data_IF_809281478766
#
_entry.id   IF_809281478766
#
_cell.length_a   1.000
_cell.length_b   1.000
_cell.length_c   1.000
_cell.angle_alpha   90.00
_cell.angle_beta   90.00
_cell.angle_gamma   90.00
#
_symmetry.space_group_name_H-M   'P 1'
#
loop_
_entity.id
_entity.type
_entity.pdbx_description
1 polymer ?
#
# COMPACT_ATOMS: atom_id res chain seq x y z
N UNK A 1 9.40 15.02 -3.77
CA UNK A 1 10.29 14.50 -3.02
C UNK A 1 11.56 14.20 -4.19
N UNK A 2 13.35 14.71 -3.65
CA UNK A 2 14.17 14.10 -4.54
C UNK A 2 14.63 12.64 -4.44
N UNK A 3 14.46 12.45 -5.34
CA UNK A 3 14.99 10.72 -5.15
C UNK A 3 16.27 11.05 -5.13
N UNK A 4 16.80 10.16 -4.47
CA UNK A 4 18.42 10.14 -4.18
C UNK A 4 19.11 8.89 -4.63
N UNK A 5 19.45 9.02 -5.99
CA UNK A 5 20.09 7.42 -5.89
C UNK A 5 21.24 7.70 -6.10
N UNK A 6 21.54 6.58 -4.75
CA UNK A 6 22.64 6.56 -4.39
C UNK A 6 23.82 5.89 -6.06
N UNK A 7 25.16 5.99 -5.49
CA UNK A 7 26.08 5.57 -6.42
C UNK A 7 26.66 4.80 -5.60
N UNK A 8 27.13 3.57 -6.58
CA UNK A 8 27.74 2.24 -5.58
C UNK A 8 29.31 2.61 -4.41
N UNK A 9 29.69 3.68 -4.77
CA UNK A 9 30.27 4.28 -4.25
C UNK A 9 29.93 4.81 -2.59
N UNK A 10 28.94 5.33 -2.59
CA UNK A 10 28.03 5.56 -1.65
C UNK A 10 27.30 4.75 -0.96
N UNK A 11 27.07 3.54 -1.70
CA UNK A 11 26.61 2.18 -0.94
C UNK A 11 27.83 1.47 -0.01
N UNK A 12 28.92 1.54 -0.98
CA UNK A 12 30.04 1.02 -0.09
C UNK A 12 30.34 1.91 1.36
N UNK A 13 30.63 3.28 1.11
CA UNK A 13 30.94 3.83 2.23
C UNK A 13 29.83 3.57 3.42
N UNK A 14 28.41 3.68 3.08
CA UNK A 14 27.41 3.22 4.00
C UNK A 14 27.85 1.45 4.79
N UNK A 15 28.15 0.69 3.82
CA UNK A 15 28.22 -0.88 4.42
C UNK A 15 29.83 -0.93 5.30
N UNK A 16 30.58 0.12 5.04
CA UNK A 16 31.69 0.62 5.48
C UNK A 16 31.33 1.21 7.09
N UNK A 17 30.76 1.68 7.39
CA UNK A 17 30.33 2.65 8.29
C UNK A 17 30.11 1.93 9.04
N UNK A 18 28.80 1.13 9.04
CA UNK A 18 27.96 0.15 9.20
C UNK A 18 28.46 -1.00 10.36
N UNK A 19 29.52 -1.55 9.50
CA UNK A 19 30.50 -2.41 10.02
C UNK A 19 31.27 -2.11 10.98
N UNK A 20 31.84 -0.33 11.09
CA UNK A 20 32.85 0.12 12.00
C UNK A 20 32.63 1.59 12.49
N UNK A 21 31.21 1.63 12.36
CA UNK A 21 31.24 2.70 13.48
C UNK A 21 31.62 3.04 15.25
N UNK A 22 31.78 3.96 15.27
CA UNK A 22 32.25 5.44 14.96
C UNK A 22 33.63 5.41 14.17
N UNK A 23 33.68 5.70 12.74
CA UNK A 23 34.44 5.91 11.43
C UNK A 23 35.09 7.08 11.17
N UNK A 24 36.23 7.44 11.28
CA UNK A 24 36.79 8.58 10.41
C UNK A 24 36.72 8.63 8.82
N UNK A 25 36.80 9.78 8.36
CA UNK A 25 37.12 9.85 6.63
C UNK A 25 38.12 9.63 6.56
N UNK A 26 39.02 9.89 6.99
CA UNK A 26 40.86 9.18 7.00
C UNK A 26 40.41 7.00 6.50
N UNK A 27 39.53 7.16 7.40
CA UNK A 27 39.71 5.69 7.55
C UNK A 27 38.98 4.59 6.34
N UNK A 28 37.42 5.49 6.38
CA UNK A 28 36.83 5.33 5.07
C UNK A 28 37.53 5.50 3.74
N UNK A 29 38.25 6.66 3.49
CA UNK A 29 39.43 6.86 2.33
C UNK A 29 40.18 5.68 2.26
N UNK A 30 40.93 4.83 3.45
CA UNK A 30 41.69 4.22 3.22
C UNK A 30 40.82 2.62 2.88
N UNK A 31 40.01 2.20 3.51
CA UNK A 31 39.23 0.83 2.85
C UNK A 31 38.84 0.96 1.84
N UNK A 32 38.57 2.67 1.04
CA UNK A 32 38.29 2.86 -0.32
C UNK A 32 39.35 2.96 -1.51
N UNK A 33 40.31 2.81 -0.65
CA UNK A 33 41.45 3.53 -1.59
C UNK A 33 41.79 4.34 -2.24
N UNK A 34 40.99 5.97 -1.77
CA UNK A 34 40.61 6.78 -2.38
C UNK A 34 41.40 8.01 -1.43
N UNK A 35 41.40 9.24 -1.56
CA UNK A 35 41.48 10.25 -1.08
C UNK A 35 40.50 11.08 -0.27
N UNK A 36 40.89 11.47 1.04
CA UNK A 36 39.90 12.04 2.02
C UNK A 36 38.90 13.05 1.14
N UNK A 37 39.34 13.95 -0.06
CA UNK A 37 39.31 14.77 -0.52
C UNK A 37 38.26 14.22 -1.94
N UNK A 38 38.33 13.04 -2.37
CA UNK A 38 37.32 12.46 -2.73
C UNK A 38 36.06 11.59 -2.52
N UNK A 39 36.12 11.93 -1.37
CA UNK A 39 34.97 11.45 -0.45
C UNK A 39 34.35 12.47 -0.06
N UNK A 40 35.09 13.70 -0.28
CA UNK A 40 34.06 15.14 0.79
C UNK A 40 32.70 15.04 0.61
N UNK A 41 32.36 15.07 -1.32
CA UNK A 41 30.94 15.03 -2.02
C UNK A 41 30.42 14.10 -1.21
N UNK A 42 30.90 12.62 -1.26
CA UNK A 42 29.61 11.75 -1.04
C UNK A 42 29.27 11.52 0.64
N UNK A 43 30.25 12.15 1.62
CA UNK A 43 30.37 12.26 2.75
C UNK A 43 29.01 12.83 3.01
N UNK A 44 29.49 14.12 2.14
CA UNK A 44 28.42 15.35 2.54
C UNK A 44 26.68 15.17 2.59
N UNK A 45 26.75 14.31 1.16
CA UNK A 45 24.95 13.95 0.33
C UNK A 45 24.79 12.80 1.45
N UNK A 46 25.74 11.69 1.82
CA UNK A 46 25.31 11.38 2.98
C UNK A 46 25.16 11.50 4.29
N UNK A 47 25.23 12.48 4.64
CA UNK A 47 25.02 13.13 6.16
C UNK A 47 23.80 14.14 6.12
N UNK A 48 23.53 14.79 4.43
CA UNK A 48 22.56 16.09 4.46
C UNK A 48 21.10 14.99 4.10
N UNK A 49 21.22 13.56 3.43
CA UNK A 49 20.41 12.92 3.28
C UNK A 49 19.89 11.98 4.79
N UNK A 50 20.52 12.11 5.85
CA UNK A 50 20.42 11.62 7.16
C UNK A 50 21.19 10.15 7.35
N UNK A 51 21.26 9.74 6.22
CA UNK A 51 22.24 8.33 6.15
C UNK A 51 23.22 8.03 6.90
N UNK A 52 24.11 9.39 6.92
CA UNK A 52 24.81 9.12 7.77
C UNK A 52 25.05 10.03 9.22
N UNK A 53 25.46 10.07 10.35
CA UNK A 53 25.75 11.18 11.27
C UNK A 53 27.05 11.45 11.54
N UNK A 54 27.01 12.61 11.27
CA UNK A 54 28.53 13.22 11.83
C UNK A 54 28.87 13.56 12.82
N UNK A 55 29.68 12.90 13.68
CA UNK A 55 30.04 14.02 15.04
C UNK A 55 31.45 14.06 15.17
N UNK A 56 31.74 15.90 15.45
CA UNK A 56 32.88 16.29 15.20
C UNK A 56 33.93 15.47 16.57
N UNK A 57 35.24 15.59 15.81
CA UNK A 57 36.29 14.32 16.89
C UNK A 57 35.80 13.07 16.86
N UNK A 58 34.80 12.45 16.41
CA UNK A 58 34.55 11.26 16.69
C UNK A 58 34.54 10.60 15.55
N UNK A 59 33.55 10.92 14.52
CA UNK A 59 33.63 10.10 13.13
C UNK A 59 32.02 9.71 12.83
N UNK A 60 31.71 9.19 12.02
CA UNK A 60 30.85 8.94 11.23
C UNK A 60 30.06 7.69 11.77
N UNK A 61 28.20 8.33 11.52
CA UNK A 61 27.86 6.87 12.03
C UNK A 61 26.99 6.31 11.66
N UNK A 62 26.35 5.16 11.01
CA UNK A 62 25.39 5.27 10.61
C UNK A 62 23.52 5.40 10.93
N UNK A 63 22.68 6.32 10.69
CA UNK A 63 21.40 6.77 11.55
C UNK A 63 20.24 5.77 11.45
N UNK A 64 20.72 4.85 10.25
CA UNK A 64 19.61 4.07 10.29
C UNK A 64 17.96 4.84 9.49
N UNK A 65 18.07 5.70 9.27
CA UNK A 65 17.18 6.37 8.81
C UNK A 65 16.66 6.52 7.07
N UNK A 66 18.02 5.73 6.41
CA UNK A 66 18.05 5.92 5.41
C UNK A 66 16.99 4.60 4.64
N UNK A 67 17.25 3.10 5.30
CA UNK A 67 16.31 2.36 5.03
C UNK A 67 14.54 2.69 4.72
N UNK A 68 14.04 3.33 5.67
CA UNK A 68 12.72 3.31 6.38
C UNK A 68 12.50 4.50 5.09
N UNK A 69 13.51 5.26 4.84
CA UNK A 69 12.87 6.49 3.68
C UNK A 69 13.25 5.79 2.18
N UNK A 70 14.00 4.24 1.91
CA UNK A 70 13.85 4.06 0.85
C UNK A 70 13.19 2.89 0.67
N UNK A 71 12.28 2.14 1.53
CA UNK A 71 11.46 1.53 1.72
C UNK A 71 9.99 2.43 1.46
N UNK A 72 10.24 3.53 2.24
CA UNK A 72 9.04 4.69 2.04
C UNK A 72 8.59 5.24 0.68
N UNK A 73 9.73 5.62 -0.11
CA UNK A 73 10.05 5.83 -1.42
C UNK A 73 9.46 4.85 -2.14
N UNK A 74 9.74 3.58 -2.15
CA UNK A 74 9.49 2.72 -2.80
C UNK A 74 7.93 2.47 -3.07
N UNK A 75 7.08 2.41 -1.64
CA UNK A 75 5.93 2.69 -1.45
C UNK A 75 5.11 3.85 -2.21
N UNK A 76 5.60 5.00 -2.01
CA UNK A 76 5.07 6.00 -2.87
C UNK A 76 4.79 5.90 -4.37
N UNK A 77 5.96 5.59 -4.66
CA UNK A 77 5.78 5.39 -6.17
C UNK A 77 4.83 4.19 -7.20
N UNK A 78 4.95 3.43 -6.24
CA UNK A 78 3.43 2.10 -6.66
C UNK A 78 2.03 3.21 -6.55
N UNK A 79 1.82 2.33 -7.57
CA UNK A 79 0.07 2.59 -7.89
C UNK A 79 -1.04 1.22 -7.61
N UNK A 80 -2.07 1.89 -7.27
CA UNK A 80 -3.24 0.66 -7.39
C UNK A 80 -3.11 -0.45 -8.29
N UNK A 81 -3.14 0.03 -9.50
CA UNK A 81 -3.31 -0.58 -10.51
C UNK A 81 -2.14 -1.60 -10.31
N UNK A 82 -0.52 -1.78 -9.78
CA UNK A 82 0.34 -2.40 -9.68
C UNK A 82 0.21 -3.52 -8.78
N UNK A 83 -0.81 -3.07 -8.00
CA UNK A 83 -0.69 -4.37 -6.89
C UNK A 83 -2.44 -5.05 -6.69
N UNK A 84 -3.29 -4.47 -7.31
CA UNK A 84 -4.57 -4.71 -7.15
C UNK A 84 -5.15 -6.08 -8.16
N UNK A 85 -6.06 -6.50 -7.23
CA UNK A 85 -6.24 -8.19 -7.77
C UNK A 85 -7.78 -7.98 -8.26
N UNK A 86 -8.21 -8.76 -9.09
CA UNK A 86 -9.97 -8.60 -9.83
C UNK A 86 -10.84 -8.79 -8.55
N UNK A 87 -11.91 -7.99 -8.74
CA UNK A 87 -12.91 -7.61 -7.70
C UNK A 87 -13.72 -9.17 -7.68
N UNK A 88 -14.38 -9.22 -6.88
CA UNK A 88 -15.94 -10.34 -6.74
C UNK A 88 -16.98 -9.31 -6.31
N UNK A 89 -17.90 -9.59 -7.86
CA UNK A 89 -18.84 -8.22 -7.75
C UNK A 89 -20.41 -9.79 -7.84
N UNK A 90 -21.23 -9.29 -7.68
CA UNK A 90 -22.71 -9.98 -7.56
C UNK A 90 -23.54 -8.78 -8.07
N UNK A 91 -24.99 -9.19 -8.23
CA UNK A 91 -25.97 -8.15 -8.62
C UNK A 91 -26.51 -8.00 -6.94
N UNK A 92 -27.63 -6.85 -7.34
CA UNK A 92 -28.41 -6.48 -5.65
C UNK A 92 -29.23 -7.60 -5.31
N UNK A 93 -29.97 -8.29 -5.91
CA UNK A 93 -31.10 -9.25 -6.38
C UNK A 93 -31.16 -10.39 -5.90
N UNK A 94 -29.31 -11.05 -5.63
CA UNK A 94 -28.85 -12.18 -4.83
C UNK A 94 -29.16 -12.25 -3.80
N UNK A 95 -29.62 -13.45 -3.33
CA UNK A 95 -29.82 -13.62 -1.75
C UNK A 95 -29.02 -13.64 -0.95
N UNK A 96 -28.89 -13.49 0.82
CA UNK A 96 -27.24 -13.07 1.32
C UNK A 96 -26.67 -14.49 1.82
N UNK A 97 -27.29 -16.18 1.24
CA UNK A 97 -27.01 -17.03 1.70
C UNK A 97 -26.23 -17.26 0.38
N UNK A 98 -26.55 -16.89 -1.08
CA UNK A 98 -25.92 -17.36 -2.00
C UNK A 98 -24.27 -16.46 -1.96
N UNK A 99 -24.54 -14.94 -1.07
CA UNK A 99 -23.22 -14.12 -1.33
C UNK A 99 -22.46 -14.61 -0.38
N UNK A 100 -22.99 -15.38 0.60
CA UNK A 100 -21.71 -16.09 1.99
C UNK A 100 -20.93 -17.12 0.61
N UNK A 101 -21.90 -18.25 0.37
CA UNK A 101 -21.36 -18.77 -0.36
C UNK A 101 -20.04 -18.48 -1.17
N UNK A 102 -20.54 -17.42 -1.87
CA UNK A 102 -19.67 -16.51 -3.09
C UNK A 102 -18.34 -16.11 -2.58
N UNK A 103 -18.60 -15.68 -0.93
CA UNK A 103 -17.37 -14.84 -0.20
C UNK A 103 -16.36 -15.79 0.19
N UNK A 104 -16.67 -17.28 0.85
CA UNK A 104 -16.22 -18.56 0.56
C UNK A 104 -15.39 -18.95 -0.36
N UNK A 105 -16.24 -19.28 -1.46
CA UNK A 105 -15.77 -20.55 -2.52
C UNK A 105 -14.52 -18.83 -3.43
N UNK A 106 -14.37 -17.54 -3.09
CA UNK A 106 -13.90 -16.61 -3.44
C UNK A 106 -12.40 -16.26 -2.69
N UNK A 107 -12.55 -16.90 -1.21
CA UNK A 107 -11.34 -16.20 -0.35
C UNK A 107 -11.84 -14.73 0.10
N UNK A 108 -12.60 -14.64 -0.02
CA UNK A 108 -12.81 -12.50 0.00
C UNK A 108 -13.28 -12.35 0.93
N UNK A 109 -12.94 -11.20 1.56
CA UNK A 109 -13.27 -10.57 3.11
C UNK A 109 -14.63 -9.57 2.89
N UNK A 110 -14.87 -8.74 1.35
CA UNK A 110 -15.98 -7.76 0.99
C UNK A 110 -16.41 -8.32 -0.58
N UNK A 111 -17.25 -7.98 -0.78
CA UNK A 111 -18.18 -8.48 -2.42
C UNK A 111 -18.72 -7.36 -3.00
N UNK A 112 -18.97 -6.27 -3.55
CA UNK A 112 -18.96 -5.64 -4.54
C UNK A 112 -20.63 -5.89 -5.16
N UNK A 113 -21.49 -4.56 -4.71
CA UNK A 113 -22.91 -5.20 -5.27
C UNK A 113 -23.19 -3.79 -6.55
N UNK A 114 -23.40 -4.92 -7.72
CA UNK A 114 -23.54 -3.58 -8.70
C UNK A 114 -24.57 -3.67 -9.57
N UNK A 115 -25.57 -3.01 -10.30
CA UNK A 115 -26.69 -2.72 -11.30
C UNK A 115 -26.50 -3.55 -12.42
N UNK A 116 -27.01 -3.58 -13.31
CA UNK A 116 -27.66 -4.22 -14.27
C UNK A 116 -26.44 -3.60 -15.66
N UNK A 117 -25.85 -2.13 -15.47
CA UNK A 117 -25.38 -1.56 -16.35
C UNK A 117 -23.65 -1.57 -15.44
N UNK A 118 -23.34 -2.59 -14.70
CA UNK A 118 -22.32 -3.26 -14.05
C UNK A 118 -21.85 -1.87 -13.47
N UNK A 119 -22.61 -0.76 -13.22
CA UNK A 119 -22.25 0.23 -12.08
C UNK A 119 -21.77 0.25 -10.27
N UNK A 120 -21.12 0.62 -9.55
CA UNK A 120 -21.23 0.21 -8.15
C UNK A 120 -22.60 0.47 -7.01
N UNK A 121 -23.23 -0.49 -6.74
CA UNK A 121 -24.06 -0.11 -6.09
C UNK A 121 -23.91 0.08 -4.48
N UNK A 122 -22.89 -0.79 -3.89
CA UNK A 122 -22.71 -0.41 -2.44
C UNK A 122 -21.43 -2.19 -2.58
N UNK A 123 -21.20 -2.25 -1.14
CA UNK A 123 -20.45 -3.15 -0.80
C UNK A 123 -20.97 -4.31 0.70
N UNK A 124 -20.77 -5.45 0.48
CA UNK A 124 -20.92 -5.94 1.46
C UNK A 124 -19.71 -6.85 1.86
N UNK A 125 -19.18 -6.62 3.27
CA UNK A 125 -18.32 -7.13 4.09
C UNK A 125 -18.92 -8.53 5.24
N UNK A 126 -17.79 -9.52 5.71
CA UNK A 126 -18.18 -10.44 6.69
C UNK A 126 -18.61 -10.22 7.86
N UNK A 127 -18.41 -8.91 8.25
CA UNK A 127 -19.61 -8.43 9.27
C UNK A 127 -20.45 -8.12 8.60
N UNK A 128 -21.26 -7.67 8.04
CA UNK A 128 -22.74 -7.58 7.38
C UNK A 128 -23.27 -8.75 7.61
N UNK A 129 -22.53 -9.48 7.05
CA UNK A 129 -23.62 -11.09 6.37
C UNK A 129 -23.91 -11.89 8.27
N UNK A 130 -22.39 -11.60 9.04
CA UNK A 130 -22.63 -12.20 10.23
C UNK A 130 -24.04 -11.69 11.13
N UNK A 131 -23.88 -9.89 10.92
CA UNK A 131 -25.39 -9.65 11.52
C UNK A 131 -26.48 -9.65 11.23
N UNK A 132 -26.66 -9.90 9.79
CA UNK A 132 -27.78 -10.20 8.99
C UNK A 132 -28.47 -11.52 9.61
N UNK A 133 -27.27 -12.29 9.85
CA UNK A 133 -27.43 -14.18 10.19
C UNK A 133 -27.73 -14.07 11.35
N UNK A 134 -27.15 -13.34 12.60
CA UNK A 134 -27.49 -13.15 14.10
C UNK A 134 -28.77 -12.56 14.45
N UNK A 135 -29.08 -11.34 13.55
CA UNK A 135 -30.70 -10.82 13.62
C UNK A 135 -31.72 -11.19 13.38
N UNK A 136 -31.49 -13.02 13.23
CA UNK A 136 -32.69 -13.84 12.82
C UNK A 136 -32.89 -13.54 11.32
N UNK A 137 -32.54 -13.07 10.08
CA UNK A 137 -32.62 -12.68 8.77
C UNK A 137 -33.11 -14.04 8.20
N UNK A 138 -34.02 -14.24 7.22
CA UNK A 138 -33.92 -15.89 6.47
C UNK A 138 -33.42 -15.05 4.94
N UNK A 139 -32.01 -15.81 5.43
CA UNK A 139 -30.94 -15.28 4.60
C UNK A 139 -30.87 -15.88 2.95
N UNK A 140 -32.05 -16.67 2.36
CA UNK A 140 -32.58 -17.60 1.91
C UNK A 140 -33.05 -16.97 0.73
N UNK A 141 -33.86 -15.66 1.75
CA UNK A 141 -35.06 -14.99 0.66
C UNK A 141 -34.77 -13.36 0.82
N UNK A 142 -33.90 -12.86 1.57
CA UNK A 142 -34.03 -11.03 1.53
C UNK A 142 -32.07 -11.56 0.77
N UNK A 143 -32.66 -10.36 -0.53
CA UNK A 143 -31.75 -10.04 -1.54
C UNK A 143 -30.63 -8.94 -0.69
N UNK A 144 -29.28 -9.57 -1.15
CA UNK A 144 -28.43 -8.69 -0.29
C UNK A 144 -28.13 -6.63 -0.52
N UNK A 145 -28.43 -6.41 -1.40
CA UNK A 145 -29.29 -4.81 -1.50
C UNK A 145 -30.09 -4.57 -0.51
N UNK A 146 -30.80 -5.60 0.61
CA UNK A 146 -31.12 -4.65 1.80
C UNK A 146 -30.26 -4.47 2.91
N UNK A 147 -29.24 -5.05 2.89
CA UNK A 147 -28.09 -4.75 4.36
C UNK A 147 -26.90 -4.54 3.42
N UNK A 148 -26.30 -4.08 2.29
CA UNK A 148 -25.47 -3.74 2.10
C UNK A 148 -24.98 -1.98 2.49
N UNK A 149 -23.70 -1.66 2.42
CA UNK A 149 -23.37 -0.21 2.19
C UNK A 149 -23.53 0.38 0.87
N UNK A 150 -23.92 1.11 1.20
CA UNK A 150 -24.76 2.16 -0.29
C UNK A 150 -23.68 3.24 -0.95
N UNK A 151 -23.91 3.02 -2.23
CA UNK A 151 -23.14 4.85 -2.75
C UNK A 151 -23.95 5.82 -2.70
N UNK A 152 -23.39 6.98 -1.84
CA UNK A 152 -22.75 7.27 -2.14
C UNK A 152 -21.43 6.82 -0.95
N UNK A 153 -21.77 6.12 0.28
CA UNK A 153 -20.83 5.84 1.77
C UNK A 153 -20.18 4.48 1.38
N UNK A 154 -19.93 4.26 0.13
CA UNK A 154 -18.60 3.37 -0.47
C UNK A 154 -18.02 3.90 -0.73
N UNK A 155 -16.30 3.69 0.31
CA UNK A 155 -15.60 4.46 -0.17
C UNK A 155 -14.38 3.55 -1.03
N UNK A 156 -14.05 4.40 -1.89
CA UNK A 156 -13.76 4.01 -3.47
C UNK A 156 -11.83 4.68 -3.74
N UNK A 157 -10.99 3.94 -4.38
CA UNK A 157 -9.80 4.29 -4.84
C UNK A 157 -10.00 4.08 -6.38
N UNK A 158 -8.97 4.53 -7.65
CA UNK A 158 -8.62 4.79 -8.54
C UNK A 158 -7.11 4.03 -8.87
N UNK A 159 -7.14 3.01 -9.95
CA UNK A 159 -5.95 2.70 -10.23
C UNK A 159 -4.58 3.68 -10.45
N UNK A 160 -4.76 5.03 -10.85
CA UNK A 160 -3.90 5.93 -10.54
C UNK A 160 -3.16 6.50 -9.23
N UNK A 161 -4.22 6.02 -8.48
CA UNK A 161 -3.97 6.37 -6.61
C UNK A 161 -2.44 5.61 -6.05
N UNK A 162 -1.77 6.34 -5.27
CA UNK A 162 -0.57 5.93 -4.88
C UNK A 162 -0.80 4.90 -3.58
N UNK A 163 -0.38 4.11 -3.31
CA UNK A 163 -0.76 2.54 -2.62
C UNK A 163 -0.75 3.27 -1.05
N UNK A 164 0.02 4.42 -0.98
CA UNK A 164 -0.10 5.02 0.42
C UNK A 164 -1.22 5.84 0.55
N UNK A 165 -2.20 6.53 -0.10
CA UNK A 165 -3.68 6.76 -0.17
C UNK A 165 -4.55 6.31 -0.32
N UNK A 166 -4.53 4.49 -1.10
CA UNK A 166 -5.46 3.48 -0.40
C UNK A 166 -5.14 2.95 0.40
N UNK A 167 -3.87 2.92 1.13
CA UNK A 167 -3.90 2.08 3.13
C UNK A 167 -4.32 3.20 3.80
N UNK A 168 -4.37 4.52 3.53
CA UNK A 168 -4.80 5.89 4.32
C UNK A 168 -6.46 5.63 4.55
N UNK A 169 -7.22 5.74 3.37
CA UNK A 169 -8.44 5.01 3.16
C UNK A 169 -8.81 3.86 3.84
N UNK A 170 -8.10 2.74 3.65
CA UNK A 170 -8.74 1.78 4.16
C UNK A 170 -8.43 1.44 6.13
N UNK A 171 -7.82 2.47 5.93
CA UNK A 171 -7.54 2.58 7.92
C UNK A 171 -8.15 3.30 8.73
N UNK A 172 -8.47 4.97 8.30
CA UNK A 172 -9.67 5.74 8.05
C UNK A 172 -10.87 5.19 8.54
N UNK A 173 -11.53 4.35 7.81
CA UNK A 173 -12.72 3.53 7.16
C UNK A 173 -12.66 2.78 7.89
N UNK A 174 -11.86 1.84 8.79
CA UNK A 174 -11.76 0.59 9.30
C UNK A 174 -12.12 -0.31 8.59
N UNK A 175 -11.86 -0.41 6.71
CA UNK A 175 -12.69 -1.32 6.19
C UNK A 175 -11.15 -2.52 5.56
N UNK A 176 -11.73 -3.49 5.14
CA UNK A 176 -10.64 -4.93 4.74
C UNK A 176 -10.16 -4.60 3.63
N UNK A 177 -11.34 -4.11 2.76
CA UNK A 177 -10.79 -3.92 1.22
C UNK A 177 -12.22 -2.65 0.65
N UNK A 178 -11.36 -2.24 -0.45
CA UNK A 178 -12.12 -0.78 -0.97
C UNK A 178 -12.49 -1.59 -2.65
N UNK A 179 -13.10 -1.20 -3.37
CA UNK A 179 -13.06 -1.05 -4.98
C UNK A 179 -12.10 -0.31 -5.51
N UNK A 180 -11.78 -0.72 -6.57
CA UNK A 180 -10.74 0.12 -7.25
C UNK A 180 -12.04 0.21 -8.94
N UNK A 181 -11.93 1.66 -8.81
CA UNK A 181 -13.24 2.16 -9.95
C UNK A 181 -13.00 3.07 -11.32
N UNK A 182 -13.76 2.74 -12.43
CA UNK A 182 -13.60 4.02 -13.33
C UNK A 182 -14.75 5.01 -13.07
N UNK A 183 -14.34 5.85 -13.51
CA UNK A 183 -15.80 6.72 -14.02
C UNK A 183 -16.34 6.76 -15.49
N UNK A 184 -17.46 6.69 -15.17
CA UNK A 184 -18.01 6.83 -16.58
C UNK A 184 -18.13 8.07 -17.33
N UNK A 185 -17.25 8.48 -18.23
CA UNK A 185 -16.73 9.54 -18.87
C UNK A 185 -18.36 10.59 -19.04
N UNK A 186 -19.79 10.32 -19.47
CA UNK A 186 -20.40 11.03 -19.67
C UNK A 186 -21.58 11.33 -18.19
N UNK A 187 -21.25 10.42 -17.22
CA UNK A 187 -21.89 10.60 -15.70
C UNK A 187 -20.73 10.15 -15.04
N UNK A 188 -20.13 11.28 -14.12
CA UNK A 188 -19.37 11.01 -13.12
C UNK A 188 -20.30 10.50 -11.85
N UNK A 189 -21.15 10.20 -11.86
CA UNK A 189 -22.00 9.33 -10.58
C UNK A 189 -22.48 8.03 -11.10
N UNK A 190 -21.62 7.53 -12.44
CA UNK A 190 -21.35 5.99 -12.22
C UNK A 190 -20.31 5.91 -11.95
N UNK A 191 -19.91 4.19 -11.55
CA UNK A 191 -18.76 3.99 -11.65
C UNK A 191 -18.51 2.51 -11.52
N UNK A 192 -17.64 1.81 -12.90
CA UNK A 192 -17.44 0.97 -13.01
C UNK A 192 -16.37 0.56 -12.15
N UNK A 193 -16.39 -0.88 -11.68
CA UNK A 193 -15.37 -2.03 -10.41
C UNK A 193 -14.35 -2.33 -11.57
N UNK A 194 -13.21 -2.22 -11.57
CA UNK A 194 -12.17 -2.67 -12.66
C UNK A 194 -11.51 -3.54 -11.19
N UNK A 195 -11.31 -3.21 -9.96
CA UNK A 195 -9.95 -3.74 -9.19
C UNK A 195 -10.94 -3.52 -7.92
N UNK A 196 -10.13 -4.54 -7.02
CA UNK A 196 -10.25 -4.87 -5.60
C UNK A 196 -8.47 -4.43 -4.89
N UNK A 197 -8.66 -3.72 -4.20
CA UNK A 197 -7.65 -3.28 -2.93
C UNK A 197 -7.70 -3.59 -1.86
N UNK A 198 -6.88 -4.58 -0.88
CA UNK A 198 -7.02 -5.01 0.38
C UNK A 198 -6.03 -4.95 1.01
N UNK A 199 -6.41 -4.75 2.86
CA UNK A 199 -5.01 -5.24 4.15
C UNK A 199 -4.03 -6.25 3.34
N UNK A 200 -4.27 -7.06 2.29
CA UNK A 200 -3.60 -8.36 2.04
C UNK A 200 -2.95 -7.91 0.80
N UNK A 201 -3.25 -7.33 0.15
CA UNK A 201 -2.54 -6.70 -0.94
C UNK A 201 -1.28 -5.89 -0.40
N UNK A 202 -1.78 -4.90 0.72
CA UNK A 202 -0.47 -4.13 0.91
C UNK A 202 0.55 -4.49 1.64
N UNK A 203 0.10 -6.05 2.52
CA UNK A 203 0.93 -6.29 3.13
C UNK A 203 2.02 -7.39 2.50
N UNK A 204 1.41 -8.26 1.12
CA UNK A 204 2.28 -8.68 0.45
C UNK A 204 3.21 -7.91 -0.31
N UNK A 205 3.03 -6.54 -0.82
CA UNK A 205 3.64 -5.50 -1.30
C UNK A 205 4.75 -5.37 0.05
N UNK A 206 4.41 -4.93 1.19
CA UNK A 206 5.39 -4.91 2.08
C UNK A 206 6.61 -6.31 2.31
N UNK A 207 6.03 -6.98 1.96
CA UNK A 207 7.05 -8.51 1.80
C UNK A 207 8.29 -8.38 0.75
N UNK A 208 7.60 -8.01 -0.59
CA UNK A 208 8.24 -7.54 -1.93
C UNK A 208 9.35 -6.47 -1.68
N UNK A 209 9.17 -5.64 -1.00
CA UNK A 209 10.10 -4.76 -1.03
C UNK A 209 10.90 -4.67 0.27
N UNK A 210 10.78 -5.62 1.06
CA UNK A 210 12.01 -5.89 2.42
C UNK A 210 12.63 -6.87 1.90
N UNK A 211 12.16 -8.07 0.96
CA UNK A 211 12.85 -9.19 0.74
C UNK A 211 13.68 -9.06 -1.03
N UNK A 212 13.73 -7.81 -1.12
CA UNK A 212 14.63 -6.93 -2.23
C UNK A 212 14.89 -6.16 -1.94
#
# INVERSE_FOLDING_TARGET
VIIIQLNQRQLKIIDIVKENEPITSESIAANLNVTRATLRSDLAILTMTGILDARPKVGYFYSGISEINLVGNKIEEKTVEEIMSLPVVVTKDINIYDVIVTMFLSDVGSIFIIDENENLCGIVSRKDLLKATIGGADINKIPIGMIMTRTPNVVVTHKEDSILLATKKIIEHEVDSIPVVEYDEKDKNLMKVIGRISKTNITKLFLEIVDN
#
